data_IF_353628096260
#
_entry.id   IF_353628096260
#
_cell.length_a   1.000
_cell.length_b   1.000
_cell.length_c   1.000
_cell.angle_alpha   90.00
_cell.angle_beta   90.00
_cell.angle_gamma   90.00
#
_symmetry.space_group_name_H-M   'P 1'
#
loop_
_entity.id
_entity.type
_entity.pdbx_description
1 polymer ?
#
# COMPACT_ATOMS: atom_id res chain seq x y z
N UNK A 1 21.01 4.36 25.07
CA UNK A 1 19.63 3.17 25.23
C UNK A 1 20.14 1.62 25.10
N UNK A 2 19.63 0.94 26.04
CA UNK A 2 19.74 -0.70 25.81
C UNK A 2 19.50 -1.06 24.62
N UNK A 3 20.05 -1.89 24.20
CA UNK A 3 19.96 -2.90 22.44
C UNK A 3 18.93 -3.80 22.53
N UNK A 4 18.39 -4.13 23.92
CA UNK A 4 16.87 -4.78 23.94
C UNK A 4 15.88 -3.43 24.26
N UNK A 5 15.74 -2.50 25.31
CA UNK A 5 14.97 -1.75 25.21
C UNK A 5 14.71 -1.23 23.83
N UNK A 6 15.85 -0.72 22.84
CA UNK A 6 15.58 -0.39 21.27
C UNK A 6 14.61 -0.72 20.59
N UNK A 7 14.73 -2.72 20.56
CA UNK A 7 14.16 -3.50 20.07
C UNK A 7 12.57 -3.63 20.57
N UNK A 8 12.65 -3.81 21.78
CA UNK A 8 11.25 -3.70 22.37
C UNK A 8 10.46 -2.59 21.98
N UNK A 9 10.83 -1.16 21.87
CA UNK A 9 10.72 -0.26 21.81
C UNK A 9 9.98 -0.32 20.01
N UNK A 10 11.00 -0.82 19.10
CA UNK A 10 10.51 -0.87 17.80
C UNK A 10 9.23 -2.14 17.49
N UNK A 11 9.01 -3.00 18.50
CA UNK A 11 8.29 -4.10 18.24
C UNK A 11 6.81 -3.56 18.99
N UNK A 12 6.98 -3.15 19.60
CA UNK A 12 6.05 -2.02 20.23
C UNK A 12 4.98 -0.95 19.13
N UNK A 13 5.80 -0.45 18.69
CA UNK A 13 5.60 0.84 17.14
C UNK A 13 5.02 -0.16 16.24
N UNK A 14 5.62 -0.78 15.77
CA UNK A 14 5.50 -2.41 14.77
C UNK A 14 3.63 -2.54 15.03
N UNK A 15 3.89 -3.29 16.44
CA UNK A 15 2.65 -4.11 16.61
C UNK A 15 0.88 -2.68 16.93
N UNK A 16 1.55 -1.69 17.39
CA UNK A 16 0.57 -0.47 17.72
C UNK A 16 0.22 -0.44 16.13
N UNK A 17 1.22 0.07 15.12
CA UNK A 17 0.66 0.22 13.48
C UNK A 17 -0.19 -0.69 12.81
N UNK A 18 0.38 -2.36 13.47
CA UNK A 18 -0.54 -3.56 12.63
C UNK A 18 -1.37 -3.82 13.14
N UNK A 19 -2.36 -3.49 15.23
CA UNK A 19 -3.42 -3.01 15.57
C UNK A 19 -4.13 -2.00 15.15
N UNK A 20 -3.85 -0.96 15.03
CA UNK A 20 -4.23 -0.10 13.82
C UNK A 20 -5.08 -0.26 13.00
N UNK A 21 -4.88 -1.26 12.05
CA UNK A 21 -5.69 -1.36 11.17
C UNK A 21 -6.82 -2.38 11.34
N UNK A 22 -7.03 -2.76 12.77
CA UNK A 22 -7.51 -4.02 12.90
C UNK A 22 -8.97 -3.34 14.25
N UNK A 23 -8.85 -1.75 14.86
CA UNK A 23 -9.51 -1.07 15.74
C UNK A 23 -10.66 -0.91 15.26
N UNK A 24 -11.06 -0.75 14.23
CA UNK A 24 -12.39 -0.65 13.91
C UNK A 24 -13.70 -2.10 14.11
N UNK A 25 -12.32 -3.61 13.45
CA UNK A 25 -13.00 -4.69 12.68
C UNK A 25 -13.21 -5.30 14.54
N UNK A 26 -12.08 -4.65 15.53
CA UNK A 26 -12.40 -5.97 16.78
C UNK A 26 -14.10 -6.03 17.58
N UNK A 27 -14.68 -4.63 17.44
CA UNK A 27 -15.57 -4.40 18.27
C UNK A 27 -16.72 -5.45 17.23
N UNK A 28 -16.74 -5.48 16.02
CA UNK A 28 -17.69 -6.44 15.05
C UNK A 28 -17.29 -8.03 15.18
N UNK A 29 -15.72 -8.50 15.67
CA UNK A 29 -15.40 -9.52 15.80
C UNK A 29 -16.33 -10.15 17.25
N UNK A 30 -15.76 -9.08 18.13
CA UNK A 30 -16.44 -9.33 19.51
C UNK A 30 -17.37 -9.31 19.58
N UNK A 31 -18.67 -9.24 18.35
CA UNK A 31 -20.07 -9.21 18.15
C UNK A 31 -20.42 -10.80 17.45
N UNK A 32 -19.43 -11.41 16.93
CA UNK A 32 -19.51 -12.54 16.29
C UNK A 32 -19.83 -12.26 14.86
N UNK A 33 -20.19 -10.74 14.62
CA UNK A 33 -20.64 -10.49 12.70
C UNK A 33 -19.28 -10.32 12.44
N UNK A 34 -19.17 -10.85 10.54
CA UNK A 34 -18.25 -10.80 9.55
C UNK A 34 -17.28 -9.28 9.79
N UNK A 35 -16.15 -9.38 9.53
CA UNK A 35 -15.45 -8.30 9.19
C UNK A 35 -15.78 -7.48 7.97
N UNK A 36 -15.93 -6.20 7.77
CA UNK A 36 -16.35 -5.25 7.19
C UNK A 36 -15.98 -5.43 5.95
N UNK A 37 -16.48 -4.61 4.82
CA UNK A 37 -16.11 -5.01 3.45
C UNK A 37 -14.82 -3.73 3.28
N UNK A 38 -13.62 -4.05 2.91
CA UNK A 38 -12.45 -3.31 3.19
C UNK A 38 -12.44 -2.23 2.17
N UNK A 39 -13.10 -2.52 0.86
CA UNK A 39 -13.33 -1.62 0.29
C UNK A 39 -14.65 -0.27 -0.07
N UNK A 40 -15.73 -0.21 1.43
CA UNK A 40 -16.60 0.37 1.86
C UNK A 40 -16.01 1.49 2.13
N UNK A 41 -16.23 2.82 2.05
CA UNK A 41 -15.89 4.37 1.84
C UNK A 41 -15.29 4.64 3.34
N UNK A 42 -16.29 3.86 4.00
CA UNK A 42 -16.18 4.22 5.64
C UNK A 42 -15.25 3.46 6.27
N UNK A 43 -15.29 2.74 5.64
CA UNK A 43 -13.90 1.56 6.45
C UNK A 43 -12.88 2.12 6.15
N UNK A 44 -12.49 2.45 4.72
CA UNK A 44 -11.27 3.14 3.89
C UNK A 44 -10.97 4.17 5.39
N UNK A 45 -11.97 5.36 5.70
CA UNK A 45 -11.58 6.65 5.84
C UNK A 45 -11.10 6.45 7.52
N UNK A 46 -12.22 5.30 7.99
CA UNK A 46 -11.67 4.82 9.44
C UNK A 46 -10.08 4.11 9.61
N UNK A 47 -9.91 3.10 8.91
CA UNK A 47 -8.63 2.23 8.20
C UNK A 47 -7.63 3.78 8.51
N UNK A 48 -7.49 4.56 7.69
CA UNK A 48 -6.70 6.15 7.38
C UNK A 48 -6.61 6.99 8.57
N UNK A 49 -7.55 6.85 9.53
CA UNK A 49 -7.72 7.67 10.91
C UNK A 49 -6.85 7.19 11.85
N UNK A 50 -7.08 5.53 11.83
CA UNK A 50 -6.34 5.15 13.02
C UNK A 50 -5.07 4.63 12.39
N UNK A 51 -4.32 4.64 11.44
CA UNK A 51 -3.07 4.45 10.90
C UNK A 51 -2.48 5.77 11.17
N UNK A 52 -3.16 6.86 10.32
CA UNK A 52 -2.89 8.64 11.10
C UNK A 52 -2.59 8.90 12.45
N UNK A 53 -3.42 7.91 13.15
CA UNK A 53 -3.49 7.98 14.78
C UNK A 53 -2.24 7.45 15.48
N UNK A 54 -1.97 6.02 14.82
CA UNK A 54 -0.68 4.92 14.89
C UNK A 54 0.88 6.01 14.58
N UNK A 55 0.48 6.53 13.60
CA UNK A 55 2.34 7.28 13.36
C UNK A 55 2.21 8.53 14.06
N UNK A 56 0.85 9.46 14.59
CA UNK A 56 1.46 9.97 15.61
C UNK A 56 1.58 9.36 16.64
N UNK A 57 0.92 8.72 17.27
CA UNK A 57 1.50 7.77 18.48
C UNK A 57 2.75 7.35 18.61
N UNK A 58 3.28 6.96 17.07
CA UNK A 58 4.58 6.24 16.58
C UNK A 58 5.68 7.59 17.09
N UNK A 59 5.37 8.67 16.96
CA UNK A 59 6.21 9.66 16.47
C UNK A 59 6.38 10.21 17.87
N UNK A 60 5.23 9.97 18.70
CA UNK A 60 5.20 10.75 20.34
C UNK A 60 6.27 9.48 21.01
N UNK A 61 5.89 8.21 20.98
CA UNK A 61 6.78 7.09 21.41
C UNK A 61 8.56 7.76 21.20
N UNK A 62 9.17 8.20 19.94
CA UNK A 62 10.16 8.32 19.74
C UNK A 62 10.62 9.87 20.00
N UNK A 63 9.42 10.92 20.07
CA UNK A 63 9.54 11.88 20.90
C UNK A 63 9.85 11.84 22.17
N UNK A 64 9.46 11.28 22.91
CA UNK A 64 9.33 10.52 24.70
C UNK A 64 10.47 10.23 24.53
N UNK A 65 11.20 9.21 23.93
CA UNK A 65 12.68 8.70 23.85
C UNK A 65 13.51 9.31 23.99
N UNK A 66 13.13 10.64 22.92
CA UNK A 66 14.16 11.77 22.75
C UNK A 66 14.58 12.52 23.90
N UNK A 67 13.11 12.98 24.58
CA UNK A 67 13.01 13.80 25.77
C UNK A 67 14.04 13.24 27.30
N UNK A 68 14.00 12.03 27.02
CA UNK A 68 13.92 11.26 28.03
C UNK A 68 15.46 11.37 28.38
N UNK A 69 15.86 11.51 26.97
CA UNK A 69 17.82 11.49 27.20
C UNK A 69 18.07 9.72 26.91
N UNK A 70 16.89 9.25 26.05
CA UNK A 70 17.22 7.55 25.84
C UNK A 70 17.98 7.84 24.28
N UNK A 71 17.86 8.91 23.37
CA UNK A 71 18.27 8.86 22.23
C UNK A 71 19.18 9.49 21.59
N UNK A 72 19.60 10.66 22.21
CA UNK A 72 20.72 12.15 22.57
C UNK A 72 21.03 12.07 23.36
N UNK A 73 22.81 11.92 23.61
CA UNK A 73 23.17 12.33 24.84
C UNK A 73 22.86 14.08 25.09
N UNK A 74 22.47 14.39 24.85
CA UNK A 74 22.02 16.37 24.74
C UNK A 74 20.42 16.67 24.64
N UNK A 75 20.01 17.46 25.22
CA UNK A 75 18.83 17.90 25.61
C UNK A 75 18.67 18.66 24.06
N UNK A 76 17.90 17.86 23.36
CA UNK A 76 17.30 18.34 22.37
C UNK A 76 16.43 19.19 22.37
N UNK A 77 16.58 20.70 21.88
CA UNK A 77 14.76 21.08 22.30
C UNK A 77 13.60 20.65 21.05
N UNK A 78 12.56 21.00 21.55
CA UNK A 78 11.38 20.39 20.51
C UNK A 78 11.39 20.85 19.37
N UNK A 79 11.84 21.46 18.63
CA UNK A 79 12.13 22.08 18.05
C UNK A 79 12.42 21.16 16.33
N UNK A 80 13.41 20.60 17.11
CA UNK A 80 14.10 19.20 16.36
C UNK A 80 13.53 17.88 16.62
N UNK A 81 12.44 17.64 16.74
CA UNK A 81 11.76 16.38 16.94
C UNK A 81 11.55 15.40 15.58
N UNK A 82 11.20 16.63 14.33
CA UNK A 82 11.77 16.54 12.69
C UNK A 82 12.62 15.79 12.32
N UNK A 83 14.08 16.43 13.08
CA UNK A 83 14.86 15.89 12.77
C UNK A 83 15.61 14.52 13.02
N UNK A 84 14.79 14.52 14.59
CA UNK A 84 15.11 13.02 14.87
C UNK A 84 14.31 12.01 14.08
N UNK A 85 13.16 12.24 13.84
CA UNK A 85 12.24 11.48 12.88
C UNK A 85 12.82 11.50 11.80
N UNK A 86 13.98 12.13 11.23
CA UNK A 86 14.50 12.04 10.19
C UNK A 86 13.97 13.20 9.00
N UNK A 87 12.99 13.70 9.14
CA UNK A 87 12.03 14.53 8.77
C UNK A 87 12.85 15.69 8.01
N UNK A 88 14.52 15.71 7.78
CA UNK A 88 14.77 16.67 7.31
C UNK A 88 14.70 17.10 6.03
N UNK A 89 14.40 18.16 5.40
CA UNK A 89 13.92 18.77 4.19
C UNK A 89 14.79 18.82 3.35
N UNK A 90 16.01 19.13 3.68
CA UNK A 90 17.60 18.76 3.56
C UNK A 90 17.82 17.71 2.46
N UNK A 91 17.63 16.45 2.99
CA UNK A 91 17.79 15.23 2.64
C UNK A 91 16.21 14.24 2.09
N UNK A 92 15.73 14.70 2.48
CA UNK A 92 14.25 14.50 2.31
C UNK A 92 13.87 13.89 0.74
N UNK A 93 14.63 14.89 -0.28
CA UNK A 93 14.41 14.24 -1.95
C UNK A 93 15.25 13.12 -2.24
N UNK A 94 16.49 13.47 -1.98
CA UNK A 94 17.78 11.79 -1.96
C UNK A 94 16.84 10.92 -1.06
N UNK A 95 16.56 10.60 0.23
CA UNK A 95 15.97 9.83 0.99
C UNK A 95 14.67 9.29 0.60
N UNK A 96 13.59 9.96 -0.80
CA UNK A 96 12.80 9.30 -1.20
C UNK A 96 12.88 8.86 -3.11
N UNK A 97 13.87 9.93 -3.21
CA UNK A 97 14.23 9.57 -4.67
C UNK A 97 15.03 8.01 -4.65
N UNK A 98 15.93 7.97 -3.73
CA UNK A 98 16.84 6.26 -4.01
C UNK A 98 16.72 5.33 -3.73
N UNK A 99 15.30 5.19 -2.71
CA UNK A 99 14.70 3.49 -2.12
C UNK A 99 13.42 3.76 -4.08
N UNK A 100 13.20 4.99 -4.43
CA UNK A 100 12.31 4.43 -5.59
C UNK A 100 12.59 4.47 -6.24
N UNK A 101 13.99 4.79 -7.24
CA UNK A 101 14.77 4.23 -8.18
C UNK A 101 15.32 3.02 -8.02
N UNK A 102 15.77 2.06 -6.84
CA UNK A 102 16.07 0.98 -6.59
C UNK A 102 14.65 -0.01 -7.14
N UNK A 103 13.12 0.51 -6.44
CA UNK A 103 12.46 -0.06 -6.93
C UNK A 103 12.45 -0.34 -8.22
N UNK A 104 12.54 0.61 -8.76
CA UNK A 104 12.23 0.92 -10.33
C UNK A 104 12.95 0.00 -11.07
N UNK A 105 14.58 -0.44 -10.64
CA UNK A 105 15.72 -0.88 -10.81
C UNK A 105 15.04 -2.46 -11.06
N UNK A 106 14.50 -2.82 -9.63
CA UNK A 106 14.59 -4.20 -8.98
C UNK A 106 12.96 -4.83 -10.28
N UNK A 107 12.19 -3.57 -10.26
CA UNK A 107 11.05 -4.41 -11.23
C UNK A 107 10.45 -3.83 -12.35
N UNK A 108 12.19 -3.83 -13.39
CA UNK A 108 12.22 -2.88 -14.24
C UNK A 108 11.77 -4.07 -15.72
N UNK A 109 12.34 -5.40 -15.15
CA UNK A 109 11.42 -6.11 -16.11
C UNK A 109 10.05 -6.51 -15.96
N UNK A 110 9.67 -6.78 -15.18
CA UNK A 110 8.24 -7.03 -14.77
C UNK A 110 7.70 -5.94 -15.50
N UNK A 111 7.87 -4.96 -15.34
CA UNK A 111 7.35 -3.35 -15.68
C UNK A 111 7.44 -3.72 -17.34
N UNK A 112 8.65 -3.76 -17.69
CA UNK A 112 8.78 -3.76 -19.31
C UNK A 112 7.60 -4.73 -19.99
N UNK A 113 7.67 -5.88 -19.42
CA UNK A 113 6.96 -6.71 -19.91
C UNK A 113 5.26 -6.50 -19.73
N UNK A 114 5.42 -5.96 -18.50
CA UNK A 114 3.68 -5.61 -18.27
C UNK A 114 3.34 -4.29 -19.18
N UNK A 115 4.09 -3.21 -19.69
CA UNK A 115 3.65 -2.15 -20.25
C UNK A 115 4.17 -2.75 -22.04
N UNK A 116 4.68 -3.94 -22.42
CA UNK A 116 5.01 -4.39 -23.80
C UNK A 116 3.02 -5.10 -23.90
N UNK A 117 3.13 -6.13 -23.00
CA UNK A 117 1.54 -6.38 -22.80
C UNK A 117 0.32 -5.45 -23.18
N UNK A 118 0.44 -4.38 -22.49
CA UNK A 118 -0.22 -3.36 -22.16
C UNK A 118 -0.31 -2.76 -23.62
N UNK A 119 1.13 -2.51 -24.30
CA UNK A 119 0.96 -1.49 -25.56
C UNK A 119 0.69 -2.38 -26.42
N UNK A 120 0.46 -4.27 -26.82
CA UNK A 120 -0.03 -4.90 -27.46
C UNK A 120 -1.59 -5.01 -27.61
N UNK A 121 -1.99 -4.79 -26.37
CA UNK A 121 -3.57 -4.72 -26.16
C UNK A 121 -4.08 -3.80 -26.73
N UNK A 122 -3.46 -2.19 -26.91
CA UNK A 122 -4.24 -0.76 -27.02
C UNK A 122 -4.03 -0.64 -28.66
N UNK A 123 -2.76 -1.99 -29.60
CA UNK A 123 -2.78 -1.98 -31.01
C UNK A 123 -3.67 -2.49 -31.10
N UNK A 124 -3.53 -4.12 -30.58
CA UNK A 124 -5.03 -5.11 -30.86
C UNK A 124 -6.87 -4.32 -31.06
N UNK A 125 -6.93 -3.13 -29.97
CA UNK A 125 -7.90 -2.58 -29.73
C UNK A 125 -8.24 -1.39 -31.34
N UNK A 126 -7.23 -0.97 -31.59
CA UNK A 126 -6.80 0.01 -33.24
C UNK A 126 -7.48 -0.70 -33.93
N UNK A 127 -6.81 -2.30 -33.88
CA UNK A 127 -7.63 -2.53 -35.20
C UNK A 127 -8.46 -3.23 -35.36
N UNK A 128 -9.41 -4.17 -34.28
CA UNK A 128 -10.52 -3.86 -33.78
C UNK A 128 -11.68 -3.35 -33.55
N UNK A 129 -11.12 -1.78 -33.86
CA UNK A 129 -12.25 -0.48 -34.21
C UNK A 129 -11.94 0.08 -35.42
N UNK A 130 -11.02 -0.79 -36.06
CA UNK A 130 -11.15 -0.38 -37.69
C UNK A 130 -11.65 -1.27 -38.24
N UNK A 131 -11.29 -2.77 -38.19
CA UNK A 131 -12.49 -3.58 -39.10
C UNK A 131 -13.83 -3.26 -38.59
N UNK A 132 -14.34 -3.01 -37.25
CA UNK A 132 -15.60 -2.81 -37.06
C UNK A 132 -16.62 -1.85 -37.30
N UNK A 133 -15.66 -0.47 -37.64
CA UNK A 133 -16.25 0.77 -38.80
C UNK A 133 -16.18 0.45 -40.37
N UNK A 134 -15.44 -0.47 -40.70
CA UNK A 134 -15.32 -0.76 -42.40
C UNK A 134 -16.70 -2.04 -42.53
N UNK A 135 -16.70 -2.95 -41.87
CA UNK A 135 -18.09 -3.54 -41.65
C UNK A 135 -19.33 -2.73 -41.72
N UNK A 136 -19.20 -1.65 -40.83
CA UNK A 136 -20.82 -0.57 -40.84
C UNK A 136 -20.84 0.43 -41.67
N UNK A 137 -19.61 0.70 -42.39
CA UNK A 137 -19.75 0.89 -43.77
C UNK A 137 -20.24 -0.12 -45.22
N UNK A 138 -19.75 -1.10 -45.03
CA UNK A 138 -20.07 -2.15 -45.66
C UNK A 138 -21.83 -2.75 -45.93
N UNK A 139 -22.23 -2.76 -44.70
CA UNK A 139 -23.43 -2.30 -44.51
C UNK A 139 -24.37 -1.43 -44.69
N UNK A 140 -24.27 -0.43 -44.66
CA UNK A 140 -24.73 0.64 -44.64
C UNK A 140 -24.97 1.07 -45.86
N UNK A 141 -23.70 0.64 -46.79
CA UNK A 141 -23.45 1.05 -48.62
C UNK A 141 -24.48 -0.13 -49.58
N UNK A 142 -25.21 -0.99 -48.51
CA UNK A 142 -26.59 -1.94 -49.27
C UNK A 142 -27.35 -1.69 -48.54
N UNK A 143 -28.76 -0.88 -49.43
CA UNK A 143 -30.07 -0.81 -48.97
C UNK A 143 -29.99 0.11 -48.55
N UNK A 144 -30.77 1.49 -48.87
CA UNK A 144 -31.05 2.58 -47.85
C UNK A 144 -32.61 2.21 -47.62
N UNK A 145 -33.03 2.01 -46.51
CA UNK A 145 -34.17 2.26 -45.60
C UNK A 145 -34.18 1.79 -44.19
N UNK A 146 -34.27 2.22 -43.43
CA UNK A 146 -35.05 1.78 -41.80
C UNK A 146 -34.44 1.64 -40.65
N UNK A 147 -34.55 2.33 -39.60
CA UNK A 147 -34.67 1.76 -38.62
C UNK A 147 -33.55 2.54 -37.41
N UNK A 148 -33.53 3.93 -36.65
CA UNK A 148 -32.50 4.17 -35.72
C UNK A 148 -33.05 3.45 -34.47
N UNK A 149 -32.86 2.28 -33.94
CA UNK A 149 -32.86 1.77 -32.80
C UNK A 149 -32.09 2.77 -31.79
N UNK A 150 -32.16 2.89 -31.22
CA UNK A 150 -31.53 4.21 -29.78
C UNK A 150 -31.06 2.85 -28.45
N UNK A 151 -30.62 2.13 -28.87
CA UNK A 151 -30.08 0.78 -27.76
C UNK A 151 -28.72 0.01 -27.45
N UNK A 152 -28.18 0.34 -28.34
CA UNK A 152 -26.93 -0.09 -28.67
C UNK A 152 -25.17 0.53 -28.36
N UNK A 153 -25.54 1.64 -27.01
CA UNK A 153 -24.68 2.17 -26.64
C UNK A 153 -24.17 1.52 -25.54
N UNK A 154 -23.36 0.20 -25.31
CA UNK A 154 -23.16 -0.68 -24.33
C UNK A 154 -21.29 -0.94 -25.03
N UNK A 155 -20.51 -0.60 -24.76
CA UNK A 155 -18.96 -1.08 -24.98
C UNK A 155 -18.74 -0.38 -25.97
N UNK A 156 -18.12 0.80 -25.78
CA UNK A 156 -16.61 1.59 -26.09
C UNK A 156 -15.99 2.27 -25.62
N UNK A 157 -15.20 2.62 -25.05
CA UNK A 157 -13.91 3.55 -24.63
C UNK A 157 -14.54 4.35 -23.70
N UNK A 158 -14.78 4.38 -22.54
CA UNK A 158 -14.93 5.77 -21.55
C UNK A 158 -13.37 6.36 -22.16
N UNK A 159 -13.03 7.40 -22.50
CA UNK A 159 -11.77 7.76 -22.82
C UNK A 159 -11.12 7.85 -20.81
N UNK A 160 -9.84 8.28 -21.21
CA UNK A 160 -9.21 8.64 -20.01
C UNK A 160 -9.18 10.12 -19.30
N UNK A 161 -10.73 10.18 -19.08
CA UNK A 161 -11.00 11.36 -18.35
C UNK A 161 -12.45 11.60 -17.71
N UNK A 162 -13.04 10.80 -17.20
CA UNK A 162 -14.00 10.72 -16.45
C UNK A 162 -13.88 11.52 -15.49
N UNK A 163 -14.50 12.48 -14.88
CA UNK A 163 -13.82 12.89 -13.54
C UNK A 163 -14.45 11.47 -12.26
N UNK A 164 -12.73 10.88 -11.72
CA UNK A 164 -13.09 10.17 -11.37
C UNK A 164 -13.55 10.65 -9.66
N UNK A 165 -14.82 9.30 -9.44
CA UNK A 165 -15.91 9.53 -8.51
C UNK A 165 -15.04 9.61 -7.03
N UNK A 166 -15.60 10.46 -6.54
CA UNK A 166 -14.72 11.24 -4.99
C UNK A 166 -14.28 9.37 -4.54
N UNK A 167 -15.34 8.48 -4.69
CA UNK A 167 -14.10 6.97 -3.94
C UNK A 167 -13.22 6.38 -4.77
N UNK A 168 -13.39 6.15 -6.11
CA UNK A 168 -12.04 5.92 -7.09
C UNK A 168 -11.73 6.15 -5.94
N UNK A 169 -11.04 7.82 -6.20
CA UNK A 169 -9.75 8.94 -5.53
C UNK A 169 -9.44 8.24 -4.67
N UNK A 170 -10.32 7.98 -3.26
CA UNK A 170 -9.75 7.69 -2.20
C UNK A 170 -9.09 6.21 -1.89
N UNK A 171 -9.89 5.26 -3.00
CA UNK A 171 -9.14 4.12 -2.99
C UNK A 171 -7.80 3.94 -3.87
N UNK A 172 -7.43 5.28 -4.69
CA UNK A 172 -6.16 4.90 -5.23
C UNK A 172 -5.28 5.93 -4.15
N UNK A 173 -5.71 6.91 -3.89
CA UNK A 173 -4.72 7.54 -2.84
C UNK A 173 -4.38 6.62 -1.63
N UNK A 174 -5.13 5.99 -1.04
CA UNK A 174 -4.92 4.86 0.00
C UNK A 174 -3.77 3.77 -0.39
N UNK A 175 -3.89 3.34 -1.74
CA UNK A 175 -2.78 2.74 -2.14
C UNK A 175 -1.36 2.73 -2.54
N UNK A 176 -1.74 4.20 -3.30
CA UNK A 176 -0.46 5.04 -3.90
C UNK A 176 0.28 6.13 -3.23
N UNK A 177 -0.52 6.58 -1.98
CA UNK A 177 0.13 7.23 -1.27
C UNK A 177 -0.18 6.66 0.46
N UNK A 178 -0.78 6.80 0.94
CA UNK A 178 -1.23 6.35 2.22
C UNK A 178 -0.64 5.45 2.85
N UNK A 179 -0.43 4.40 1.99
CA UNK A 179 -0.15 3.40 2.80
C UNK A 179 0.98 2.97 2.25
N UNK A 180 2.40 3.34 1.26
CA UNK A 180 3.58 3.78 1.42
C UNK A 180 4.26 4.84 2.14
N UNK A 181 3.49 5.98 2.13
CA UNK A 181 3.66 6.73 3.62
C UNK A 181 3.90 6.07 5.04
N UNK A 182 2.90 6.22 5.08
CA UNK A 182 2.71 5.50 6.45
C UNK A 182 3.41 4.44 6.96
N UNK A 183 3.88 2.89 6.16
CA UNK A 183 4.85 2.62 6.37
C UNK A 183 6.38 2.70 6.07
N UNK A 184 6.45 3.65 5.20
CA UNK A 184 7.74 4.47 5.39
C UNK A 184 8.00 5.38 6.37
N UNK A 185 7.15 5.61 7.20
CA UNK A 185 7.33 6.78 8.02
C UNK A 185 7.34 5.64 9.02
N UNK A 186 6.33 4.57 9.78
CA UNK A 186 6.88 3.72 10.75
C UNK A 186 8.08 2.87 10.68
N UNK A 187 8.35 2.29 9.77
CA UNK A 187 9.51 1.30 9.55
C UNK A 187 10.37 1.71 9.49
N UNK A 188 10.56 2.92 9.05
CA UNK A 188 12.16 3.85 8.55
C UNK A 188 12.30 4.92 9.47
N UNK A 189 11.17 6.15 9.51
CA UNK A 189 11.48 7.26 10.32
C UNK A 189 10.91 6.99 11.79
N UNK A 190 10.46 6.31 12.27
CA UNK A 190 10.67 6.00 13.77
C UNK A 190 11.29 4.69 14.40
N UNK A 191 11.65 3.69 13.41
CA UNK A 191 12.41 2.26 13.85
C UNK A 191 13.57 2.90 13.68
N UNK A 192 14.30 3.47 12.82
CA UNK A 192 16.03 3.66 12.92
C UNK A 192 16.09 4.79 14.03
N UNK A 193 15.84 5.54 13.75
CA UNK A 193 16.67 6.23 15.44
C UNK A 193 16.51 5.60 16.17
N UNK A 194 15.42 4.76 17.06
CA UNK A 194 15.26 3.82 17.84
C UNK A 194 16.50 2.89 18.06
N UNK A 195 16.97 2.14 16.59
CA UNK A 195 17.47 1.23 16.59
C UNK A 195 19.14 2.05 16.47
N UNK A 196 19.45 2.67 15.76
CA UNK A 196 20.74 3.23 16.01
C UNK A 196 21.24 4.14 17.79
N UNK A 197 19.94 4.35 18.21
CA UNK A 197 20.30 4.87 19.89
C UNK A 197 20.43 3.45 20.84
N UNK A 198 20.07 2.48 20.22
CA UNK A 198 20.32 1.29 20.94
C UNK A 198 21.75 0.39 20.69
N UNK A 199 22.28 1.43 19.68
CA UNK A 199 23.94 1.01 19.63
C UNK A 199 23.98 0.17 18.44
N UNK A 200 22.57 0.14 17.58
CA UNK A 200 22.88 -0.87 16.24
C UNK A 200 23.79 -0.01 15.27
N UNK A 201 24.08 -0.65 14.18
CA UNK A 201 25.22 0.22 12.96
C UNK A 201 24.09 0.13 12.15
N UNK A 202 24.15 1.08 11.07
CA UNK A 202 23.50 1.76 9.59
C UNK A 202 23.39 0.28 8.67
N UNK A 203 24.27 -0.65 8.94
CA UNK A 203 24.58 -1.70 7.88
C UNK A 203 23.55 -3.10 8.74
N UNK A 204 23.48 -3.04 10.08
CA UNK A 204 22.36 -4.10 10.89
C UNK A 204 21.05 -3.68 10.33
N UNK A 205 20.87 -2.38 10.33
CA UNK A 205 19.07 -1.66 10.37
C UNK A 205 18.92 -1.93 8.56
N UNK A 206 19.68 -2.19 7.82
CA UNK A 206 19.62 -2.61 6.38
C UNK A 206 18.86 -4.39 6.50
N UNK A 207 18.91 -4.84 7.82
CA UNK A 207 18.78 -5.97 7.59
C UNK A 207 17.66 -6.31 9.00
N UNK A 208 17.73 -5.09 9.61
CA UNK A 208 16.58 -5.70 10.73
C UNK A 208 15.39 -4.64 10.29
N UNK A 209 15.56 -3.55 9.79
CA UNK A 209 13.91 -3.11 9.36
C UNK A 209 13.04 -3.75 8.74
N UNK A 210 13.82 -4.72 7.50
CA UNK A 210 12.81 -5.16 7.29
C UNK A 210 12.33 -6.58 7.26
N UNK A 211 12.82 -6.86 8.98
CA UNK A 211 12.19 -7.92 9.69
C UNK A 211 11.41 -7.84 10.59
N UNK A 212 11.15 -6.04 10.82
CA UNK A 212 9.85 -5.91 11.60
C UNK A 212 8.66 -5.55 10.66
N UNK A 213 9.04 -4.94 9.79
CA UNK A 213 8.38 -4.59 8.13
C UNK A 213 7.03 -6.25 7.93
N UNK A 214 8.39 -7.32 7.84
CA UNK A 214 7.72 -9.00 7.54
C UNK A 214 6.96 -9.44 8.68
N UNK A 215 6.98 -8.86 10.03
CA UNK A 215 6.67 -9.73 11.16
C UNK A 215 5.06 -8.71 11.11
N UNK A 216 5.16 -7.62 10.56
CA UNK A 216 3.90 -6.82 11.04
C UNK A 216 2.67 -7.40 9.56
N UNK A 217 3.60 -8.36 8.20
CA UNK A 217 2.72 -8.67 7.55
C UNK A 217 2.06 -9.81 7.95
N UNK A 218 2.73 -10.97 9.08
CA UNK A 218 2.13 -11.92 9.12
C UNK A 218 0.48 -11.82 9.77
N UNK A 219 -0.12 -10.56 9.66
CA UNK A 219 -1.16 -10.46 9.88
C UNK A 219 -1.89 -10.58 8.58
N UNK A 220 -1.58 -10.86 7.60
CA UNK A 220 -1.95 -11.70 6.32
C UNK A 220 -2.48 -13.21 6.57
N UNK A 221 -1.46 -13.85 6.90
CA UNK A 221 -1.84 -14.79 7.31
C UNK A 221 -2.77 -15.64 8.77
N UNK A 222 -2.61 -14.50 9.50
CA UNK A 222 -4.16 -14.60 10.47
C UNK A 222 -5.25 -14.39 9.73
N UNK A 223 -5.78 -13.76 8.64
CA UNK A 223 -6.69 -13.31 8.09
C UNK A 223 -6.82 -14.67 7.35
N UNK A 224 -5.94 -15.15 6.33
CA UNK A 224 -6.66 -16.50 6.12
C UNK A 224 -6.70 -17.73 6.96
N UNK A 225 -6.48 -17.54 7.71
CA UNK A 225 -6.37 -18.70 8.93
C UNK A 225 -8.38 -18.01 9.56
N UNK A 226 -8.38 -17.07 9.85
CA UNK A 226 -9.52 -16.52 10.84
C UNK A 226 -10.61 -16.41 10.37
N UNK A 227 -10.36 -15.73 8.96
CA UNK A 227 -11.70 -15.39 7.49
C UNK A 227 -11.78 -15.75 7.08
N UNK A 228 -11.11 -16.84 6.42
CA UNK A 228 -10.74 -17.35 4.84
C UNK A 228 -11.26 -19.12 5.22
N UNK A 229 -11.35 -19.32 6.76
CA UNK A 229 -10.76 -21.03 7.12
C UNK A 229 -10.07 -21.54 7.01
N UNK A 230 -8.75 -21.06 6.21
CA UNK A 230 -7.81 -22.19 5.58
C UNK A 230 -7.19 -22.49 6.70
N UNK A 231 -6.62 -23.98 6.31
CA UNK A 231 -5.29 -24.76 7.13
C UNK A 231 -4.46 -23.85 7.18
N UNK A 232 -3.48 -23.64 8.26
CA UNK A 232 -2.28 -22.78 8.41
C UNK A 232 -1.25 -23.03 7.61
N UNK A 233 -0.97 -24.91 7.13
CA UNK A 233 -0.23 -24.87 6.22
C UNK A 233 -0.32 -24.39 4.33
N UNK A 234 -2.42 -24.02 4.18
CA UNK A 234 -2.59 -24.02 2.95
C UNK A 234 -2.10 -22.53 2.67
N UNK A 235 -2.46 -21.45 4.00
CA UNK A 235 -2.18 -20.04 4.21
C UNK A 235 -0.99 -19.28 3.93
N UNK A 236 0.24 -20.35 4.38
CA UNK A 236 1.30 -20.05 4.21
C UNK A 236 1.40 -20.28 2.70
N UNK A 237 1.57 -21.37 2.23
CA UNK A 237 1.55 -21.87 0.76
C UNK A 237 0.82 -20.99 -0.25
N UNK A 238 -0.40 -20.11 0.27
CA UNK A 238 -0.90 -19.11 -0.51
C UNK A 238 -0.35 -17.88 -0.50
N UNK A 239 0.28 -17.25 0.31
CA UNK A 239 1.13 -16.51 0.60
C UNK A 239 2.33 -16.34 0.02
N UNK A 240 3.24 -17.76 0.20
CA UNK A 240 4.46 -17.90 -0.38
C UNK A 240 4.32 -18.05 -2.19
N UNK A 241 3.22 -18.65 -3.09
CA UNK A 241 2.99 -18.44 -3.83
C UNK A 241 3.10 -17.39 -5.13
N UNK A 242 3.00 -16.17 -4.04
CA UNK A 242 2.52 -15.02 -4.97
C UNK A 242 4.24 -14.42 -5.88
N UNK A 243 3.76 -14.40 -7.25
CA UNK A 243 3.03 -13.99 -8.42
C UNK A 243 2.89 -14.63 -9.34
N UNK A 244 2.42 -16.33 -8.72
CA UNK A 244 2.36 -17.28 -10.17
C UNK A 244 1.34 -17.55 -11.13
N UNK A 245 0.00 -17.31 -10.37
CA UNK A 245 -1.33 -17.06 -11.65
C UNK A 245 -1.55 -16.04 -11.90
N UNK A 246 -1.59 -15.24 -12.92
CA UNK A 246 -2.36 -14.42 -13.74
C UNK A 246 -3.01 -13.26 -13.31
N UNK A 247 -3.66 -13.12 -12.08
CA UNK A 247 -5.08 -12.43 -11.41
C UNK A 247 -3.81 -10.94 -10.71
N UNK A 248 -3.24 -10.73 -11.51
CA UNK A 248 -2.66 -9.42 -11.26
C UNK A 248 -3.47 -8.21 -10.90
N UNK A 249 -4.73 -8.38 -11.29
CA UNK A 249 -5.72 -6.58 -10.71
C UNK A 249 -6.19 -6.86 -9.89
N UNK A 250 -6.64 -7.68 -9.24
CA UNK A 250 -8.11 -8.36 -8.48
C UNK A 250 -7.52 -8.11 -6.65
N UNK A 251 -6.39 -8.60 -6.90
CA UNK A 251 -5.58 -8.76 -5.42
C UNK A 251 -4.63 -7.77 -4.96
N UNK A 252 -4.22 -7.19 -5.61
CA UNK A 252 -3.22 -6.12 -5.57
C UNK A 252 -3.73 -4.46 -4.88
N UNK A 253 -5.42 -4.48 -5.03
CA UNK A 253 -6.43 -4.21 -4.30
C UNK A 253 -6.84 -4.19 -3.02
N UNK A 254 -7.03 -5.66 -2.52
CA UNK A 254 -7.11 -5.91 -1.46
C UNK A 254 -6.26 -6.12 -0.04
N UNK A 255 -4.97 -5.92 -0.80
CA UNK A 255 -3.53 -6.17 -0.07
C UNK A 255 -3.26 -4.58 0.92
N UNK A 256 -3.75 -3.81 0.03
CA UNK A 256 -3.76 -2.58 0.41
C UNK A 256 -4.80 -1.73 1.23
#
# INVERSE_FOLDING_TARGET
MTPLLSVLLCALISSLFVLSLYVWDIPRLLRGAPPANRDEPRVVCQRITSVLGSCLASAAIVAAAAKSGLLVDSHVPLPSIPRVLSLQPDYLLPSLAFPLLLVVLLFLGPLALSAANWLQTLAADRHQHHHKHQDYRALSGADGAGVVDADGAASVSKPLLLPLQPYDLLLHARNLLVAPLSEEFVFRAALCPLLLAGGFSVTSLVFICPLFFSLAHVHHIWNLVHYHRCSLPRAIAMVSKWPSRGCLAASLLSLF
#
